data_IF_593537902136
#
_entry.id   IF_593537902136
#
_cell.length_a   1.000
_cell.length_b   1.000
_cell.length_c   1.000
_cell.angle_alpha   90.00
_cell.angle_beta   90.00
_cell.angle_gamma   90.00
#
_symmetry.space_group_name_H-M   'P 1'
#
loop_
_entity.id
_entity.type
_entity.pdbx_description
1 polymer ?
#
# COMPACT_ATOMS: atom_id res chain seq x y z
N UNK A 1 19.64 -1.54 8.11
CA UNK A 1 19.12 -2.97 9.09
C UNK A 1 20.21 -3.33 9.29
N UNK A 2 20.78 -3.29 11.20
CA UNK A 2 21.55 -4.41 11.76
C UNK A 2 21.34 -5.90 11.25
N UNK A 3 22.33 -6.88 11.00
CA UNK A 3 21.45 -8.03 10.85
C UNK A 3 21.65 -9.00 12.24
N UNK A 4 22.20 -8.34 13.11
CA UNK A 4 22.81 -8.57 14.46
C UNK A 4 21.12 -8.63 15.08
N UNK A 5 20.31 -7.54 14.84
CA UNK A 5 18.62 -7.35 15.35
C UNK A 5 17.93 -8.13 14.55
N UNK A 6 18.00 -8.26 13.16
CA UNK A 6 17.37 -9.17 12.51
C UNK A 6 17.31 -10.99 13.39
N UNK A 7 18.54 -11.27 13.46
CA UNK A 7 18.96 -12.44 14.12
C UNK A 7 18.38 -12.60 15.29
N UNK A 8 18.68 -11.61 15.99
CA UNK A 8 17.85 -11.55 17.35
C UNK A 8 16.40 -11.68 17.57
N UNK A 9 15.62 -10.69 16.72
CA UNK A 9 14.34 -11.06 16.33
C UNK A 9 13.91 -12.44 15.94
N UNK A 10 14.59 -13.19 15.27
CA UNK A 10 14.43 -14.72 14.52
C UNK A 10 14.43 -15.88 16.14
N UNK A 11 15.80 -15.38 16.92
CA UNK A 11 15.97 -16.28 17.54
C UNK A 11 15.10 -16.09 19.24
N UNK A 12 14.57 -14.90 19.54
CA UNK A 12 13.27 -14.21 20.77
C UNK A 12 12.38 -14.93 20.18
N UNK A 13 11.90 -14.84 19.10
CA UNK A 13 10.13 -14.99 18.72
C UNK A 13 9.88 -15.69 17.87
N UNK A 14 10.67 -16.95 17.19
CA UNK A 14 10.59 -17.92 16.40
C UNK A 14 11.00 -17.39 15.13
N UNK A 15 10.82 -18.31 14.03
CA UNK A 15 10.00 -18.24 12.59
C UNK A 15 8.93 -19.02 12.13
N UNK A 16 8.54 -18.77 10.82
CA UNK A 16 8.43 -17.19 10.15
C UNK A 16 8.12 -16.05 11.06
N UNK A 17 8.85 -14.64 10.68
CA UNK A 17 8.02 -13.62 11.45
C UNK A 17 8.15 -12.30 10.36
N UNK A 18 7.32 -11.43 10.61
CA UNK A 18 7.36 -10.14 9.87
C UNK A 18 8.21 -9.01 11.00
N UNK A 19 9.25 -8.43 10.91
CA UNK A 19 9.63 -7.42 11.28
C UNK A 19 9.91 -6.38 10.69
N UNK A 20 9.26 -5.01 11.58
CA UNK A 20 9.59 -3.53 10.89
C UNK A 20 10.12 -2.73 11.77
N UNK A 21 11.12 -1.83 10.81
CA UNK A 21 11.75 -1.20 11.62
C UNK A 21 11.31 0.24 11.03
N UNK A 22 10.66 0.98 12.78
CA UNK A 22 9.55 2.11 13.01
C UNK A 22 10.41 3.44 12.54
N UNK A 23 11.98 3.60 12.43
CA UNK A 23 12.82 4.55 12.21
C UNK A 23 12.80 4.67 10.78
N UNK A 24 12.78 3.54 9.84
CA UNK A 24 12.89 3.33 8.24
C UNK A 24 11.56 4.35 7.93
N UNK A 25 10.30 3.96 8.12
CA UNK A 25 9.17 4.59 8.00
C UNK A 25 9.24 6.04 8.92
N UNK A 26 9.62 6.95 9.74
CA UNK A 26 9.97 7.91 9.91
C UNK A 26 10.88 8.89 8.96
N UNK A 27 12.12 7.91 8.40
CA UNK A 27 12.95 8.51 7.77
C UNK A 27 12.35 8.91 6.33
N UNK A 28 11.62 7.75 5.75
CA UNK A 28 10.65 7.77 4.53
C UNK A 28 9.93 8.86 4.58
N UNK A 29 9.41 9.00 5.47
CA UNK A 29 7.62 9.99 5.71
C UNK A 29 8.52 11.56 5.99
N UNK A 30 9.90 11.99 6.30
CA UNK A 30 10.61 12.95 6.71
C UNK A 30 10.78 13.43 5.74
N UNK A 31 11.54 12.46 4.39
CA UNK A 31 12.10 12.32 3.21
C UNK A 31 10.64 12.75 2.26
N UNK A 32 9.56 12.52 2.01
CA UNK A 32 8.80 12.63 1.24
C UNK A 32 8.00 14.23 1.69
N UNK A 33 8.09 14.17 3.09
CA UNK A 33 7.64 15.39 3.67
C UNK A 33 8.50 16.88 3.24
N UNK A 34 9.62 16.68 3.29
CA UNK A 34 10.40 17.23 3.03
C UNK A 34 10.84 17.77 1.28
N UNK A 35 10.29 17.22 0.84
CA UNK A 35 10.36 17.15 -0.87
C UNK A 35 8.82 18.51 -0.97
N UNK A 36 7.66 17.59 -0.50
CA UNK A 36 6.67 18.38 -0.31
C UNK A 36 6.25 19.78 0.04
N UNK A 37 7.25 20.20 1.01
CA UNK A 37 7.17 21.41 1.72
C UNK A 37 6.92 22.68 1.29
N UNK A 38 7.44 22.77 -0.18
CA UNK A 38 7.84 23.48 -1.13
C UNK A 38 5.85 24.03 -1.76
N UNK A 39 5.10 23.30 -1.57
CA UNK A 39 3.55 23.34 -2.18
C UNK A 39 3.02 24.00 -0.85
N UNK A 40 3.24 23.79 0.39
CA UNK A 40 2.63 25.06 1.48
C UNK A 40 1.50 24.26 1.95
N UNK A 41 0.18 24.10 1.17
CA UNK A 41 -0.70 23.52 1.23
C UNK A 41 -0.85 21.76 0.62
N UNK A 42 -0.33 20.93 1.50
CA UNK A 42 -0.68 19.61 1.39
C UNK A 42 -1.17 18.62 2.72
N UNK A 43 -1.12 17.37 2.51
CA UNK A 43 -1.62 16.28 3.77
C UNK A 43 -0.83 15.01 2.94
N UNK A 44 -0.24 14.04 3.79
CA UNK A 44 -0.28 12.78 3.65
C UNK A 44 -1.12 12.32 4.20
N UNK A 45 -2.08 11.41 3.32
CA UNK A 45 -2.26 9.83 3.78
C UNK A 45 -1.95 8.74 3.32
N UNK A 46 -1.88 8.52 4.69
CA UNK A 46 -1.44 6.42 4.47
C UNK A 46 -2.07 5.84 4.00
N UNK A 47 -2.08 4.70 3.28
CA UNK A 47 -2.90 4.41 2.05
C UNK A 47 -2.46 2.50 3.31
N UNK A 48 -3.53 2.46 3.92
CA UNK A 48 -3.42 1.40 4.80
C UNK A 48 -4.16 -0.06 4.44
N UNK A 49 -4.14 -0.33 3.14
CA UNK A 49 -3.99 -1.54 2.56
C UNK A 49 -2.68 -2.07 2.38
N UNK A 50 -2.10 -1.23 2.55
CA UNK A 50 -0.56 -1.54 2.73
C UNK A 50 0.18 -2.35 3.69
N UNK A 51 -0.05 -1.82 4.60
CA UNK A 51 0.18 -2.24 6.33
C UNK A 51 -0.50 -1.76 7.26
N UNK A 52 -1.79 -2.35 7.70
CA UNK A 52 -2.52 -1.99 8.76
C UNK A 52 -2.22 -2.34 9.82
N UNK A 53 -1.17 -2.74 10.38
CA UNK A 53 -1.08 -3.32 12.20
C UNK A 53 -1.46 -1.82 12.58
N UNK A 54 -1.86 -2.11 13.67
CA UNK A 54 -2.55 -1.12 15.18
C UNK A 54 -1.21 -0.30 15.54
N UNK A 55 -0.07 -1.21 15.32
CA UNK A 55 0.74 0.20 16.43
C UNK A 55 1.39 0.68 15.10
N UNK A 56 1.50 0.13 13.75
CA UNK A 56 2.19 1.17 12.52
C UNK A 56 1.62 2.31 12.56
N UNK A 57 -0.01 2.15 12.45
CA UNK A 57 -0.74 3.34 11.85
C UNK A 57 -0.57 3.79 13.33
N UNK A 58 -0.53 4.15 14.43
CA UNK A 58 -0.43 4.75 15.67
C UNK A 58 0.51 5.35 15.16
N UNK A 59 1.76 4.77 14.95
CA UNK A 59 3.20 5.78 14.58
C UNK A 59 3.51 6.11 13.78
N UNK A 60 2.32 6.24 11.89
CA UNK A 60 2.55 6.99 11.32
C UNK A 60 1.45 8.19 11.64
N UNK A 61 0.16 7.87 12.29
CA UNK A 61 -0.69 9.07 13.07
C UNK A 61 0.24 10.24 13.52
N UNK A 62 0.89 9.15 14.36
CA UNK A 62 2.00 10.50 15.49
C UNK A 62 3.25 11.13 14.89
N UNK A 63 3.19 10.97 12.99
CA UNK A 63 4.16 11.45 12.45
C UNK A 63 2.67 12.95 11.39
N UNK A 64 1.72 12.48 11.63
CA UNK A 64 0.83 13.51 11.45
C UNK A 64 0.33 13.22 10.10
N UNK A 65 0.32 11.79 9.35
CA UNK A 65 -0.37 11.95 8.12
C UNK A 65 -2.08 11.36 8.85
N UNK A 66 -2.93 11.21 7.20
CA UNK A 66 -3.60 10.91 7.29
C UNK A 66 -3.78 9.79 7.23
N UNK A 67 -5.15 9.02 6.67
CA UNK A 67 -5.67 7.88 6.15
C UNK A 67 -6.43 7.79 5.04
N UNK A 68 -5.74 7.13 3.72
CA UNK A 68 -6.62 6.55 3.14
C UNK A 68 -7.08 5.11 3.33
N UNK A 69 -8.54 4.70 2.99
CA UNK A 69 -8.90 3.39 3.58
C UNK A 69 -10.01 2.97 2.30
N UNK A 70 -9.97 1.99 2.06
CA UNK A 70 -10.63 1.08 0.94
C UNK A 70 -11.58 0.30 1.44
N UNK A 71 -12.03 0.23 2.86
CA UNK A 71 -12.86 -0.58 3.44
C UNK A 71 -13.58 0.19 4.90
N UNK A 72 -15.08 -0.44 4.86
CA UNK A 72 -15.08 0.16 5.82
C UNK A 72 -14.63 0.04 7.28
N UNK A 73 -13.51 -1.39 7.31
CA UNK A 73 -12.81 -2.10 8.37
C UNK A 73 -11.37 -1.42 8.41
N UNK A 74 -11.44 -0.64 7.45
CA UNK A 74 -9.35 0.54 7.48
C UNK A 74 -10.61 1.19 8.10
N UNK A 75 -11.65 1.66 7.52
CA UNK A 75 -12.38 3.10 8.46
C UNK A 75 -12.16 2.88 10.08
N UNK A 76 -12.59 1.99 10.34
CA UNK A 76 -12.82 1.30 11.78
C UNK A 76 -11.64 1.44 12.33
N UNK A 77 -10.92 0.87 11.87
CA UNK A 77 -9.36 0.17 12.67
C UNK A 77 -8.52 2.04 12.45
N UNK A 78 -8.82 2.62 11.57
CA UNK A 78 -8.09 3.71 11.58
C UNK A 78 -8.79 5.16 12.98
N UNK A 79 -9.91 4.80 12.90
CA UNK A 79 -10.76 5.43 14.01
C UNK A 79 -10.07 5.31 15.38
N UNK A 80 -10.31 3.59 15.71
CA UNK A 80 -9.89 3.13 16.64
C UNK A 80 -8.20 3.17 17.15
N UNK A 81 -7.64 3.87 15.57
CA UNK A 81 -5.86 3.84 15.97
C UNK A 81 -5.77 5.31 16.59
N UNK A 82 -7.01 6.43 15.69
CA UNK A 82 -6.84 7.51 17.06
C UNK A 82 -7.15 8.50 16.25
N UNK A 83 -7.15 8.60 14.74
CA UNK A 83 -7.19 9.31 13.22
C UNK A 83 -8.50 9.81 13.86
N UNK A 84 -8.62 11.50 13.41
CA UNK A 84 -9.87 12.31 13.10
C UNK A 84 -10.68 11.65 11.91
N UNK A 85 -12.22 11.92 12.30
CA UNK A 85 -13.07 11.80 11.16
C UNK A 85 -12.13 12.44 9.49
N UNK A 86 -11.86 13.40 9.63
CA UNK A 86 -11.44 14.37 9.06
C UNK A 86 -9.81 14.13 8.41
N UNK A 87 -9.57 13.23 8.92
CA UNK A 87 -8.20 13.01 8.69
C UNK A 87 -8.21 11.39 7.88
N UNK A 88 -9.66 11.01 7.54
CA UNK A 88 -9.67 9.43 7.28
C UNK A 88 -10.32 9.92 5.65
N UNK A 89 -9.79 9.68 4.41
CA UNK A 89 -10.78 9.75 3.11
C UNK A 89 -10.81 8.95 3.25
N UNK A 90 -12.24 7.87 2.83
CA UNK A 90 -12.99 6.31 2.52
C UNK A 90 -12.93 6.11 0.98
N UNK A 91 -12.40 5.71 -0.09
CA UNK A 91 -11.73 5.44 -1.47
C UNK A 91 -12.87 3.89 -1.51
N UNK A 92 -13.87 3.57 -1.58
CA UNK A 92 -14.64 2.60 -1.99
C UNK A 92 -14.20 2.35 -3.65
N UNK A 93 -14.26 0.91 -4.10
CA UNK A 93 -14.89 0.77 -5.21
C UNK A 93 -15.54 -0.90 -5.37
N UNK A 94 -16.63 -0.73 -6.41
CA UNK A 94 -17.27 -1.69 -6.49
C UNK A 94 -18.39 -2.21 -5.10
N UNK A 95 -18.14 -1.82 -4.01
CA UNK A 95 -18.88 -2.06 -2.50
C UNK A 95 -20.05 -1.72 -2.35
N UNK A 96 -20.98 -2.08 -1.72
CA UNK A 96 -22.41 -2.31 -1.49
C UNK A 96 -22.58 -0.36 -0.98
N UNK A 97 -23.72 -0.13 -1.52
CA UNK A 97 -24.25 1.43 -1.28
C UNK A 97 -24.55 1.77 0.59
N UNK A 98 -24.85 0.46 1.10
CA UNK A 98 -24.73 0.19 2.53
C UNK A 98 -23.39 0.69 3.38
N UNK A 99 -22.03 0.23 2.61
CA UNK A 99 -20.91 -0.11 3.17
C UNK A 99 -20.68 1.83 2.96
N UNK A 100 -20.93 2.52 1.98
CA UNK A 100 -20.70 3.87 1.77
C UNK A 100 -21.71 4.65 2.56
N UNK A 101 -22.83 4.58 3.04
CA UNK A 101 -23.80 4.56 4.06
C UNK A 101 -23.39 5.07 5.31
N UNK A 102 -22.62 3.76 5.60
CA UNK A 102 -21.90 3.66 7.32
C UNK A 102 -20.95 4.77 7.18
N UNK A 103 -19.54 4.71 6.34
CA UNK A 103 -18.79 5.22 6.33
C UNK A 103 -19.27 6.65 6.25
N UNK A 104 -20.42 7.50 5.56
CA UNK A 104 -20.34 8.57 5.85
C UNK A 104 -21.22 8.97 6.72
N UNK A 105 -22.11 8.08 7.49
CA UNK A 105 -22.66 8.02 8.76
C UNK A 105 -21.16 8.38 10.13
N UNK A 106 -20.43 8.09 10.07
CA UNK A 106 -19.38 7.84 10.69
C UNK A 106 -18.06 9.20 10.65
N UNK A 107 -18.83 9.94 9.38
CA UNK A 107 -18.72 11.18 9.50
C UNK A 107 -17.03 11.45 8.91
N UNK A 108 -16.37 10.11 8.12
CA UNK A 108 -14.79 10.04 7.45
C UNK A 108 -15.31 11.31 6.04
N UNK A 109 -14.34 11.32 4.88
CA UNK A 109 -14.52 11.89 3.58
C UNK A 109 -14.92 11.01 2.57
N UNK A 110 -15.87 10.92 1.85
CA UNK A 110 -16.24 10.10 0.75
C UNK A 110 -15.84 10.38 -0.21
N UNK A 111 -15.03 9.66 -1.07
CA UNK A 111 -13.81 9.36 -2.34
C UNK A 111 -15.08 8.55 -3.60
N UNK A 112 -15.91 8.62 -4.08
CA UNK A 112 -16.51 7.94 -5.41
C UNK A 112 -15.94 7.55 -6.64
N UNK A 113 -16.00 6.74 -7.03
CA UNK A 113 -15.32 6.62 -8.43
C UNK A 113 -16.54 6.03 -9.13
N UNK A 114 -17.59 6.03 -9.16
CA UNK A 114 -18.75 5.97 -10.51
C UNK A 114 -20.29 6.82 -10.37
N UNK A 115 -20.70 7.35 -11.47
CA UNK A 115 -21.39 8.00 -11.67
C UNK A 115 -22.67 7.16 -10.78
N UNK A 116 -23.02 6.25 -10.67
CA UNK A 116 -23.88 4.94 -10.26
C UNK A 116 -24.14 5.39 -8.59
N UNK A 117 -23.12 5.40 -7.99
CA UNK A 117 -22.74 5.74 -6.40
C UNK A 117 -23.11 7.16 -6.17
N UNK A 118 -22.49 7.99 -7.31
CA UNK A 118 -22.68 9.41 -6.77
C UNK A 118 -24.40 9.68 -6.81
N UNK A 119 -25.12 9.14 -7.51
CA UNK A 119 -26.42 9.50 -7.88
C UNK A 119 -27.35 8.74 -6.50
N UNK A 120 -26.75 7.38 -5.62
CA UNK A 120 -27.54 6.99 -4.61
C UNK A 120 -26.92 7.54 -3.27
N UNK A 121 -25.79 8.28 -3.77
CA UNK A 121 -25.11 8.95 -2.38
C UNK A 121 -26.10 10.29 -2.41
N UNK A 122 -26.26 11.17 -3.64
CA UNK A 122 -27.52 12.43 -3.72
C UNK A 122 -28.67 12.09 -3.51
N UNK A 123 -28.92 11.14 -3.51
CA UNK A 123 -30.52 10.21 -3.35
C UNK A 123 -31.04 10.32 -1.84
N UNK A 124 -30.22 9.44 -1.72
CA UNK A 124 -30.24 9.18 0.55
C UNK A 124 -29.69 10.48 0.94
N UNK A 125 -28.14 11.34 0.57
CA UNK A 125 -28.30 12.45 1.35
C UNK A 125 -28.23 13.71 0.64
N UNK A 126 -28.69 13.83 -0.32
CA UNK A 126 -29.02 15.54 -1.17
C UNK A 126 -27.22 15.76 -1.57
N UNK A 127 -27.51 17.12 -1.70
CA UNK A 127 -26.11 17.68 -2.06
C UNK A 127 -25.50 18.03 -1.03
N UNK A 128 -24.62 17.11 -0.85
CA UNK A 128 -23.44 16.61 0.58
C UNK A 128 -22.10 17.08 -0.18
N UNK A 129 -20.73 17.94 0.05
CA UNK A 129 -19.59 17.74 -0.42
C UNK A 129 -18.94 16.15 -0.21
N UNK A 130 -18.51 16.28 -1.42
CA UNK A 130 -17.76 15.07 -1.77
C UNK A 130 -16.31 14.99 -2.53
N UNK A 131 -15.67 13.97 -2.82
CA UNK A 131 -14.35 13.99 -3.47
C UNK A 131 -15.06 12.88 -4.64
N UNK A 132 -14.39 13.02 -5.97
CA UNK A 132 -14.54 11.86 -7.15
C UNK A 132 -13.25 11.60 -7.66
N UNK A 133 -13.39 10.54 -7.49
CA UNK A 133 -12.22 9.67 -8.25
C UNK A 133 -12.33 9.20 -10.08
N UNK A 134 -11.30 10.16 -10.47
CA UNK A 134 -11.16 9.98 -12.03
C UNK A 134 -10.18 9.47 -12.27
N UNK A 135 -10.69 8.49 -13.82
CA UNK A 135 -9.81 7.61 -14.25
C UNK A 135 -8.92 9.01 -15.58
N UNK A 136 -8.03 9.06 -15.16
CA UNK A 136 -6.76 9.08 -16.73
C UNK A 136 -6.89 8.60 -17.82
N UNK A 137 -6.89 7.79 -17.64
CA UNK A 137 -6.92 7.08 -19.43
C UNK A 137 -5.74 6.75 -19.29
N UNK A 138 -4.24 6.74 -18.04
CA UNK A 138 -2.94 6.63 -18.35
C UNK A 138 -2.53 5.52 -18.49
N UNK A 139 -1.76 4.58 -18.63
CA UNK A 139 -1.25 3.56 -18.96
C UNK A 139 -0.03 3.89 -18.03
N UNK A 140 -0.22 3.49 -16.72
CA UNK A 140 1.00 3.71 -15.63
C UNK A 140 1.36 2.34 -14.72
N UNK A 141 2.78 2.00 -14.46
CA UNK A 141 3.17 1.05 -13.48
C UNK A 141 4.06 0.59 -14.17
N UNK A 142 4.55 -0.32 -13.40
CA UNK A 142 5.67 -1.79 -14.40
C UNK A 142 5.00 -3.18 -14.67
N UNK A 143 3.50 -3.32 -13.76
CA UNK A 143 2.88 -4.60 -14.06
C UNK A 143 1.28 -4.43 -14.22
N UNK A 144 0.67 -5.19 -15.14
CA UNK A 144 -0.73 -4.87 -15.70
C UNK A 144 -1.58 -5.10 -14.16
N UNK A 145 -1.67 -6.01 -13.61
CA UNK A 145 -2.28 -6.44 -12.14
C UNK A 145 -2.63 -4.79 -11.43
N UNK A 146 -1.18 -4.29 -11.51
CA UNK A 146 -0.77 -2.66 -10.37
C UNK A 146 -1.44 -1.77 -11.69
N UNK A 147 -1.47 -1.33 -12.66
CA UNK A 147 -1.35 -0.55 -13.39
C UNK A 147 -3.47 0.02 -13.32
N UNK A 148 -4.04 0.98 -12.78
CA UNK A 148 -5.15 1.01 -12.26
C UNK A 148 -5.81 1.99 -12.76
N UNK A 149 -5.20 3.19 -13.99
CA UNK A 149 -5.74 4.54 -14.48
C UNK A 149 -5.64 4.21 -15.89
N UNK A 150 -5.85 3.05 -16.40
CA UNK A 150 -5.80 2.83 -17.76
C UNK A 150 -7.78 2.75 -18.20
N UNK A 151 -7.79 2.91 -19.29
CA UNK A 151 -9.34 2.95 -20.34
C UNK A 151 -10.09 2.19 -19.48
N UNK A 152 -9.64 0.62 -20.02
CA UNK A 152 -10.01 -0.70 -19.42
C UNK A 152 -10.02 -1.20 -17.88
N UNK A 153 -9.85 0.00 -16.92
CA UNK A 153 -10.00 -0.10 -15.62
C UNK A 153 -11.11 -0.10 -15.05
N UNK A 154 -11.60 -0.95 -14.08
CA UNK A 154 -12.29 -0.74 -13.24
C UNK A 154 -12.57 0.63 -12.46
N UNK A 155 -11.30 1.34 -11.88
CA UNK A 155 -11.34 1.97 -11.28
C UNK A 155 -11.68 3.77 -11.58
N UNK A 156 -12.47 4.28 -11.18
CA UNK A 156 -12.30 5.92 -11.24
C UNK A 156 -13.52 6.14 -12.51
N UNK A 157 -13.97 7.37 -12.47
CA UNK A 157 -14.96 7.67 -13.55
C UNK A 157 -14.27 8.19 -15.17
N UNK A 158 -14.16 7.40 -15.89
CA UNK A 158 -14.02 7.39 -16.99
C UNK A 158 -13.88 9.49 -17.68
N UNK A 159 -13.30 9.86 -18.34
CA UNK A 159 -13.05 11.21 -19.09
C UNK A 159 -14.57 11.71 -19.50
N UNK A 160 -14.99 10.17 -20.36
CA UNK A 160 -15.86 10.90 -21.46
C UNK A 160 -17.29 10.92 -20.85
N UNK A 161 -17.31 10.59 -19.56
CA UNK A 161 -18.48 11.11 -18.39
C UNK A 161 -18.21 12.19 -17.42
N UNK A 162 -17.08 13.07 -17.50
CA UNK A 162 -17.19 14.12 -17.22
C UNK A 162 -18.22 15.26 -17.31
N UNK A 163 -18.80 15.34 -18.40
CA UNK A 163 -19.60 16.03 -18.76
C UNK A 163 -20.70 15.79 -17.78
N UNK A 164 -21.23 14.29 -17.39
CA UNK A 164 -22.64 14.12 -16.65
C UNK A 164 -22.05 14.72 -15.01
N UNK A 165 -21.18 14.80 -14.67
CA UNK A 165 -20.53 15.46 -13.09
C UNK A 165 -20.77 16.51 -13.30
N UNK A 166 -20.15 17.69 -14.54
CA UNK A 166 -20.22 18.59 -14.72
C UNK A 166 -22.10 19.06 -14.68
N UNK A 167 -22.59 18.37 -15.44
CA UNK A 167 -24.55 18.68 -15.70
C UNK A 167 -25.20 18.85 -13.89
N UNK A 168 -24.64 17.22 -13.52
CA UNK A 168 -25.08 17.10 -12.05
C UNK A 168 -25.00 18.63 -10.99
N UNK A 169 -23.57 18.47 -11.03
CA UNK A 169 -23.46 20.49 -10.42
C UNK A 169 -23.85 21.03 -10.98
N UNK A 170 -23.79 21.62 -12.25
CA UNK A 170 -24.61 23.05 -12.02
C UNK A 170 -25.99 23.14 -12.31
N UNK A 171 -26.63 21.73 -11.97
CA UNK A 171 -27.83 21.29 -11.66
C UNK A 171 -28.32 21.75 -10.13
N UNK A 172 -27.04 21.55 -9.54
CA UNK A 172 -26.99 21.58 -7.62
C UNK A 172 -26.98 20.46 -6.69
N UNK A 173 -27.59 19.64 -8.08
CA UNK A 173 -27.13 18.02 -7.64
C UNK A 173 -26.18 17.31 -6.67
N UNK A 174 -25.10 17.68 -6.90
CA UNK A 174 -23.87 17.50 -6.18
C UNK A 174 -22.94 18.68 -6.06
N UNK A 175 -21.80 18.53 -4.77
CA UNK A 175 -21.07 19.27 -4.66
C UNK A 175 -19.97 18.80 -4.49
N UNK A 176 -19.19 19.21 -5.45
CA UNK A 176 -18.06 18.48 -5.92
C UNK A 176 -16.84 18.98 -5.02
N UNK A 177 -16.30 18.83 -4.00
CA UNK A 177 -15.12 19.57 -3.20
C UNK A 177 -14.04 18.57 -3.64
N UNK A 178 -13.50 18.16 -4.07
CA UNK A 178 -12.19 17.39 -4.58
C UNK A 178 -12.20 16.58 -5.64
N UNK A 179 -11.16 16.27 -6.46
CA UNK A 179 -10.65 15.89 -7.41
C UNK A 179 -9.93 14.44 -7.10
N UNK A 180 -9.61 13.57 -7.30
CA UNK A 180 -8.75 12.25 -7.29
C UNK A 180 -8.46 11.36 -8.16
N UNK A 181 -7.20 10.87 -8.61
CA UNK A 181 -6.44 10.16 -9.36
C UNK A 181 -5.46 9.18 -8.62
N UNK A 182 -5.60 8.45 -9.29
CA UNK A 182 -4.72 6.80 -9.37
C UNK A 182 -3.91 6.33 -10.47
N UNK A 183 -3.16 6.65 -10.55
CA UNK A 183 -2.64 6.21 -12.20
C UNK A 183 -1.92 4.44 -12.05
N UNK A 184 -1.65 3.82 -10.77
CA UNK A 184 -0.75 2.82 -10.69
C UNK A 184 0.47 2.48 -9.16
N UNK A 185 0.47 1.76 -9.77
CA UNK A 185 2.12 1.90 -8.77
C UNK A 185 3.07 1.59 -9.70
N UNK A 186 4.75 2.07 -8.66
CA UNK A 186 5.82 1.93 -9.12
C UNK A 186 6.30 2.26 -10.34
N UNK A 187 5.90 3.85 -10.71
CA UNK A 187 5.98 4.27 -11.43
C UNK A 187 7.35 5.18 -11.79
N UNK A 188 8.05 4.92 -12.81
CA UNK A 188 9.42 5.52 -12.51
C UNK A 188 9.33 6.55 -13.97
N UNK A 189 8.48 6.27 -15.01
CA UNK A 189 8.82 7.30 -16.17
C UNK A 189 7.98 8.73 -15.79
N UNK A 190 8.91 9.69 -15.16
CA UNK A 190 8.34 11.05 -15.20
C UNK A 190 7.36 11.55 -16.29
N UNK A 191 7.31 10.97 -17.54
CA UNK A 191 6.32 11.19 -18.06
C UNK A 191 4.77 10.62 -18.21
N UNK A 192 4.39 9.88 -17.39
CA UNK A 192 3.42 9.10 -16.81
C UNK A 192 2.63 9.93 -15.32
N UNK A 193 3.70 10.27 -14.76
CA UNK A 193 3.30 10.91 -13.73
C UNK A 193 2.78 12.60 -14.49
N UNK A 194 3.31 13.01 -15.08
CA UNK A 194 3.40 14.42 -15.60
C UNK A 194 2.08 14.80 -16.21
N UNK A 195 1.59 13.54 -17.65
CA UNK A 195 0.49 13.61 -18.13
C UNK A 195 -0.37 13.47 -16.85
N UNK A 196 -0.79 12.75 -15.90
CA UNK A 196 -1.62 12.73 -15.04
C UNK A 196 -2.16 13.84 -14.24
N UNK A 197 -0.92 14.46 -13.87
CA UNK A 197 -0.71 15.48 -13.21
C UNK A 197 -1.49 16.78 -13.67
N UNK A 198 -0.69 16.74 -15.01
CA UNK A 198 -1.74 18.19 -16.11
C UNK A 198 -2.99 17.40 -16.26
N UNK A 199 -3.58 16.67 -16.17
CA UNK A 199 -4.80 16.36 -16.96
C UNK A 199 -5.41 16.54 -15.56
N UNK A 200 -5.22 15.95 -14.47
CA UNK A 200 -6.45 16.28 -13.47
C UNK A 200 -6.24 17.86 -12.82
N UNK A 201 -5.27 18.14 -13.75
CA UNK A 201 -5.44 19.92 -13.34
C UNK A 201 -6.39 20.57 -14.35
N UNK A 202 -6.15 19.83 -15.47
CA UNK A 202 -6.97 20.29 -16.43
C UNK A 202 -8.53 19.91 -16.16
N UNK A 203 -8.70 18.86 -15.20
CA UNK A 203 -10.03 19.05 -15.69
C UNK A 203 -10.86 19.63 -14.48
N UNK A 204 -9.42 20.01 -13.20
CA UNK A 204 -10.32 20.74 -12.41
C UNK A 204 -10.64 22.11 -12.51
N UNK A 205 -10.18 22.90 -13.63
CA UNK A 205 -10.67 24.16 -14.12
C UNK A 205 -12.38 24.12 -14.57
N UNK A 206 -12.63 22.69 -14.62
CA UNK A 206 -14.37 23.09 -15.10
C UNK A 206 -15.18 22.71 -13.83
N UNK A 207 -14.83 22.39 -12.73
CA UNK A 207 -15.28 22.45 -11.72
C UNK A 207 -15.29 23.59 -10.89
N UNK A 208 -16.48 24.05 -10.14
CA UNK A 208 -16.79 25.21 -9.26
C UNK A 208 -16.06 25.58 -7.96
N UNK A 209 -15.94 24.41 -7.63
CA UNK A 209 -16.20 24.15 -6.02
C UNK A 209 -14.93 23.27 -5.34
N UNK A 210 -13.67 23.10 -6.20
CA UNK A 210 -12.78 22.63 -5.97
C UNK A 210 -12.09 23.30 -4.53
N UNK A 211 -11.74 22.36 -3.42
CA UNK A 211 -11.09 22.91 -2.62
C UNK A 211 -9.31 22.24 -2.87
N UNK A 212 -9.63 20.80 -3.15
CA UNK A 212 -8.49 19.73 -3.22
C UNK A 212 -8.31 18.83 -4.39
N UNK A 213 -7.22 18.85 -4.38
CA UNK A 213 -6.65 17.42 -5.46
C UNK A 213 -5.50 16.64 -4.95
N UNK A 214 -6.49 15.31 -5.25
CA UNK A 214 -5.64 14.10 -4.65
C UNK A 214 -4.63 13.29 -5.93
N UNK A 215 -3.59 13.29 -5.86
CA UNK A 215 -3.03 12.72 -6.81
C UNK A 215 -2.35 11.01 -6.42
N UNK A 216 -2.92 10.78 -5.15
CA UNK A 216 -2.87 9.19 -5.28
C UNK A 216 -1.29 8.87 -4.85
N UNK A 217 -1.33 7.71 -4.51
CA UNK A 217 0.42 7.09 -4.44
C UNK A 217 0.64 6.72 -6.01
N UNK A 218 2.06 5.41 -5.97
CA UNK A 218 2.46 5.65 -6.64
C UNK A 218 3.79 5.43 -7.08
N UNK A 219 4.58 6.30 -6.15
CA UNK A 219 5.59 6.82 -5.94
C UNK A 219 6.61 5.04 -5.87
N UNK A 220 7.67 4.76 -6.77
CA UNK A 220 8.17 3.73 -6.69
C UNK A 220 9.57 3.98 -5.57
N UNK A 221 10.14 2.51 -5.05
CA UNK A 221 11.31 2.85 -4.22
C UNK A 221 11.95 1.56 -4.92
N UNK A 222 13.43 1.60 -4.73
CA UNK A 222 13.97 0.76 -5.69
C UNK A 222 14.18 -0.92 -4.65
N UNK A 223 13.58 -1.52 -5.14
CA UNK A 223 13.99 -3.41 -4.71
C UNK A 223 15.38 -4.27 -4.81
N UNK A 224 16.07 -3.43 -5.78
CA UNK A 224 17.66 -3.67 -5.65
C UNK A 224 18.35 -2.72 -6.05
N UNK A 225 19.87 -3.01 -5.42
CA UNK A 225 20.90 -1.92 -5.57
C UNK A 225 20.91 -1.33 -7.37
N UNK A 226 20.29 -1.80 -7.95
CA UNK A 226 20.61 -0.92 -9.63
C UNK A 226 19.36 -0.78 -9.98
N UNK A 227 18.03 -0.91 -8.76
CA UNK A 227 16.89 -1.02 -9.32
C UNK A 227 16.43 0.86 -9.48
N UNK A 228 15.26 1.14 -10.04
CA UNK A 228 14.92 3.02 -10.49
C UNK A 228 13.98 3.33 -9.16
N UNK A 229 14.12 4.64 -8.97
CA UNK A 229 13.35 4.97 -8.11
C UNK A 229 12.21 6.00 -8.29
N UNK A 230 11.18 6.73 -8.52
CA UNK A 230 10.91 7.81 -8.68
C UNK A 230 11.56 9.58 -8.11
N UNK A 231 12.22 9.85 -9.11
CA UNK A 231 12.64 11.06 -8.57
C UNK A 231 11.89 12.24 -8.19
N UNK A 232 11.48 12.07 -6.36
CA UNK A 232 10.65 13.39 -6.17
C UNK A 232 10.37 14.90 -6.38
N UNK A 233 12.06 15.02 -6.13
CA UNK A 233 12.37 16.69 -6.67
C UNK A 233 11.72 17.19 -8.16
N UNK A 234 11.64 15.83 -9.27
CA UNK A 234 11.41 16.45 -10.72
C UNK A 234 9.53 16.34 -10.42
N UNK A 235 9.00 15.25 -9.68
CA UNK A 235 7.69 14.78 -9.34
C UNK A 235 6.83 16.28 -8.64
N UNK A 236 7.47 16.94 -7.91
CA UNK A 236 7.17 17.94 -6.85
C UNK A 236 6.97 19.24 -7.81
N UNK A 237 8.61 19.25 -8.79
CA UNK A 237 8.69 20.35 -9.45
C UNK A 237 7.48 20.74 -10.55
N UNK A 238 6.88 19.63 -11.04
CA UNK A 238 5.52 19.42 -12.06
C UNK A 238 4.63 20.10 -11.27
N UNK A 239 4.09 18.89 -9.89
CA UNK A 239 3.23 19.36 -9.41
C UNK A 239 3.19 20.92 -8.91
N UNK A 240 4.01 21.88 -8.33
CA UNK A 240 4.18 22.90 -8.00
C UNK A 240 3.69 23.80 -9.78
N UNK A 241 4.32 23.24 -10.60
CA UNK A 241 4.07 24.27 -12.11
C UNK A 241 2.53 24.53 -12.00
N UNK A 242 2.16 23.01 -12.13
CA UNK A 242 0.40 23.20 -12.55
C UNK A 242 -0.32 23.39 -11.29
N UNK A 243 -0.32 23.32 -10.34
CA UNK A 243 -0.62 23.87 -9.10
C UNK A 243 -0.55 25.73 -8.63
N UNK A 244 0.49 26.35 -9.26
CA UNK A 244 0.51 27.69 -9.52
C UNK A 244 0.03 27.89 -10.70
N UNK A 245 0.02 27.46 -11.67
CA UNK A 245 -0.74 28.25 -12.78
C UNK A 245 -2.54 27.92 -12.49
N UNK A 246 -3.45 27.07 -11.87
CA UNK A 246 -4.52 26.84 -10.93
C UNK A 246 -4.84 28.03 -10.47
N UNK A 247 -3.87 28.32 -9.36
CA UNK A 247 -4.27 29.18 -8.28
C UNK A 247 -4.01 30.29 -8.76
N UNK A 248 -3.18 30.88 -10.09
CA UNK A 248 -3.09 32.18 -10.64
C UNK A 248 -4.44 32.49 -11.48
N UNK A 249 -5.03 31.49 -12.14
CA UNK A 249 -5.85 31.30 -13.08
C UNK A 249 -7.35 32.15 -12.98
N UNK A 250 -7.61 31.23 -11.32
CA UNK A 250 -8.89 31.41 -10.40
C UNK A 250 -8.43 31.94 -9.03
N UNK A 251 -7.49 32.46 -8.84
CA UNK A 251 -7.30 33.29 -7.50
C UNK A 251 -7.63 32.28 -6.36
N UNK A 252 -7.71 30.84 -6.63
CA UNK A 252 -8.48 30.16 -5.17
C UNK A 252 -6.86 29.21 -4.60
N UNK A 253 -6.49 28.79 -3.78
CA UNK A 253 -5.62 28.03 -2.92
C UNK A 253 -6.04 26.82 -3.02
N UNK A 254 -5.68 25.34 -3.86
CA UNK A 254 -5.77 24.26 -3.43
C UNK A 254 -5.07 23.61 -2.71
N UNK A 255 -5.64 22.51 -1.43
CA UNK A 255 -5.25 21.66 -0.79
C UNK A 255 -4.80 19.98 -1.81
N UNK A 256 -3.38 20.18 -1.59
CA UNK A 256 -2.74 19.01 -2.02
C UNK A 256 -2.71 17.46 -1.28
N UNK A 257 -3.32 16.14 -2.00
CA UNK A 257 -3.11 15.11 -1.05
C UNK A 257 -2.70 14.00 -1.65
N UNK A 258 -1.76 13.53 -1.03
CA UNK A 258 -0.63 12.24 -1.64
C UNK A 258 -0.96 10.90 -0.68
N UNK A 259 -0.97 10.31 -1.68
CA UNK A 259 -1.16 8.95 -0.80
C UNK A 259 -0.29 7.70 -0.97
N UNK A 260 0.83 7.72 -0.27
CA UNK A 260 2.10 6.89 -0.05
C UNK A 260 1.81 5.90 0.70
N UNK A 261 1.42 4.33 -0.05
CA UNK A 261 1.36 3.01 0.73
C UNK A 261 3.05 2.81 0.47
N UNK A 262 3.37 1.66 -0.34
CA UNK A 262 4.47 1.30 -0.64
C UNK A 262 5.84 2.05 -0.12
N UNK A 263 5.81 3.35 -0.44
CA UNK A 263 7.14 4.37 -0.57
C UNK A 263 7.23 4.30 1.22
N UNK A 264 6.28 4.75 2.20
CA UNK A 264 6.40 4.60 3.26
C UNK A 264 6.98 3.57 3.88
N UNK A 265 6.53 2.11 3.54
CA UNK A 265 6.49 0.47 4.75
C UNK A 265 7.28 -0.35 3.76
N UNK A 266 7.40 -0.23 2.70
CA UNK A 266 7.98 -1.54 1.62
C UNK A 266 9.24 -1.75 2.88
N UNK A 267 10.09 -0.68 2.45
CA UNK A 267 11.58 -1.03 3.21
C UNK A 267 12.12 -1.19 4.19
N UNK A 268 10.71 -0.46 5.25
CA UNK A 268 10.88 -0.82 6.75
C UNK A 268 10.72 -2.38 7.30
N UNK A 269 9.94 -3.20 6.41
CA UNK A 269 9.66 -4.54 6.55
C UNK A 269 10.50 -5.93 5.86
N UNK A 270 10.95 -6.78 6.86
CA UNK A 270 12.05 -7.72 6.79
C UNK A 270 10.61 -8.90 7.05
N UNK A 271 11.00 -10.06 6.45
CA UNK A 271 10.12 -11.57 6.41
C UNK A 271 11.63 -12.18 6.73
N UNK A 272 11.54 -13.03 8.05
CA UNK A 272 12.59 -13.88 8.08
C UNK A 272 11.85 -15.06 8.24
N UNK A 273 12.58 -16.33 7.74
CA UNK A 273 12.48 -17.68 7.94
C UNK A 273 13.60 -18.33 8.18
N UNK A 274 13.04 -19.54 8.26
CA UNK A 274 14.44 -20.91 8.78
C UNK A 274 14.28 -21.64 7.67
N UNK A 275 15.66 -22.13 7.35
CA UNK A 275 15.50 -23.40 6.35
C UNK A 275 14.93 -24.22 6.98
N UNK A 276 14.41 -25.03 6.61
CA UNK A 276 13.97 -26.40 6.50
C UNK A 276 15.06 -27.84 6.23
N UNK A 277 15.48 -27.50 4.72
CA UNK A 277 16.40 -28.30 4.06
C UNK A 277 16.62 -27.70 2.50
N UNK A 278 17.59 -28.06 2.60
CA UNK A 278 18.19 -27.86 1.16
C UNK A 278 17.99 -29.43 -0.09
N UNK A 279 17.52 -29.08 -0.62
CA UNK A 279 17.09 -30.51 -1.92
C UNK A 279 17.53 -30.02 -3.79
N UNK A 280 18.83 -30.84 -3.11
CA UNK A 280 19.50 -30.97 -4.61
C UNK A 280 18.85 -31.82 -5.37
N UNK A 281 19.03 -31.59 -7.31
CA UNK A 281 18.84 -32.33 -7.93
C UNK A 281 20.28 -31.80 -9.27
N UNK A 282 19.94 -32.50 -10.24
CA UNK A 282 21.09 -33.09 -11.04
C UNK A 282 21.14 -31.03 -11.89
N UNK A 283 20.58 -30.40 -11.40
CA UNK A 283 20.63 -29.60 -12.22
C UNK A 283 19.64 -27.89 -11.47
N UNK A 284 19.72 -28.62 -10.13
CA UNK A 284 19.57 -27.26 -9.21
C UNK A 284 19.17 -27.71 -7.88
N UNK A 285 20.02 -26.72 -7.02
CA UNK A 285 19.15 -26.86 -5.52
C UNK A 285 17.98 -25.76 -4.65
N UNK A 286 17.35 -26.71 -4.42
CA UNK A 286 16.10 -25.48 -3.69
C UNK A 286 16.43 -25.56 -2.32
N UNK A 287 16.39 -24.61 -1.72
CA UNK A 287 16.39 -23.80 -0.43
C UNK A 287 14.33 -23.98 -0.05
N UNK A 288 14.53 -24.65 0.71
CA UNK A 288 13.45 -24.60 1.53
C UNK A 288 13.25 -24.21 2.97
N UNK A 289 12.17 -23.26 3.29
CA UNK A 289 11.95 -22.61 4.15
C UNK A 289 10.84 -22.54 4.18
N UNK A 290 10.54 -22.35 6.48
CA UNK A 290 9.57 -22.77 7.03
C UNK A 290 8.20 -21.77 6.61
N UNK A 291 7.94 -21.37 5.17
CA UNK A 291 6.66 -20.34 4.85
C UNK A 291 6.60 -21.04 3.39
N UNK A 292 5.60 -20.34 3.18
CA UNK A 292 4.83 -19.88 1.79
C UNK A 292 4.51 -18.68 1.18
N UNK A 293 4.33 -19.02 0.05
CA UNK A 293 3.73 -17.91 -0.60
C UNK A 293 2.39 -17.37 0.06
N UNK A 294 1.51 -18.32 1.05
CA UNK A 294 0.65 -18.33 1.78
C UNK A 294 0.79 -16.88 2.85
N UNK A 295 2.23 -16.76 2.95
CA UNK A 295 2.85 -15.14 4.10
C UNK A 295 3.32 -14.38 3.22
N UNK A 296 4.11 -14.77 2.02
CA UNK A 296 4.42 -13.27 1.39
C UNK A 296 3.95 -14.02 -0.25
N UNK A 297 2.62 -13.25 -0.61
CA UNK A 297 2.18 -13.94 -1.62
C UNK A 297 2.77 -12.97 -2.91
N UNK A 298 3.48 -11.42 -2.88
CA UNK A 298 3.93 -10.85 -3.96
C UNK A 298 4.47 -11.34 -4.96
N UNK A 299 5.82 -12.26 -4.64
CA UNK A 299 6.70 -13.38 -6.20
C UNK A 299 5.64 -13.99 -6.63
N UNK A 300 4.83 -14.33 -6.19
CA UNK A 300 4.03 -15.62 -6.69
C UNK A 300 3.11 -14.84 -7.69
N UNK A 301 2.12 -13.86 -6.99
CA UNK A 301 1.42 -12.88 -7.79
C UNK A 301 1.68 -12.02 -8.54
N UNK A 302 3.02 -10.91 -8.41
CA UNK A 302 3.54 -10.25 -9.30
C UNK A 302 4.35 -9.92 -9.99
N UNK A 303 5.07 -11.35 -9.57
CA UNK A 303 7.00 -11.75 -9.81
C UNK A 303 7.63 -10.61 -9.26
N UNK A 304 7.35 -10.10 -7.89
CA UNK A 304 7.78 -8.77 -7.21
C UNK A 304 8.86 -9.85 -6.35
N UNK A 305 10.34 -8.42 -7.30
CA UNK A 305 11.33 -9.05 -6.57
C UNK A 305 11.53 -8.58 -4.91
N UNK A 306 12.19 -9.72 -3.95
CA UNK A 306 12.88 -9.25 -3.23
C UNK A 306 14.26 -9.52 -2.75
N UNK A 307 14.99 -8.66 -2.30
CA UNK A 307 16.48 -9.23 -1.89
C UNK A 307 16.33 -9.90 -0.71
N UNK A 308 17.17 -11.60 -1.02
CA UNK A 308 17.07 -12.42 -0.53
C UNK A 308 18.62 -12.63 0.31
N UNK A 309 18.45 -12.65 1.82
CA UNK A 309 20.09 -12.51 2.19
C UNK A 309 19.91 -13.84 3.38
N UNK A 310 20.99 -14.32 3.21
CA UNK A 310 21.32 -15.34 4.45
C UNK A 310 21.73 -14.61 5.72
N UNK A 311 21.07 -14.48 6.63
CA UNK A 311 21.07 -13.69 8.13
C UNK A 311 22.37 -14.75 9.01
N UNK A 312 22.66 -16.18 9.05
CA UNK A 312 23.29 -16.87 9.42
C UNK A 312 24.71 -16.61 8.76
N UNK A 313 25.23 -16.82 7.38
CA UNK A 313 25.98 -17.03 6.92
C UNK A 313 26.58 -15.47 5.69
N UNK A 314 26.15 -14.34 6.70
CA UNK A 314 26.10 -13.16 5.47
C UNK A 314 27.42 -13.14 4.61
N UNK A 315 28.98 -13.46 4.92
CA UNK A 315 29.70 -13.39 4.32
C UNK A 315 30.20 -14.58 3.14
N UNK A 316 29.33 -15.53 3.44
CA UNK A 316 29.65 -16.99 2.94
C UNK A 316 29.77 -16.68 1.18
N UNK A 317 30.86 -17.65 0.20
CA UNK A 317 30.73 -17.66 -0.86
C UNK A 317 29.16 -17.41 -1.23
N UNK A 318 28.71 -17.05 -2.42
CA UNK A 318 27.08 -17.15 -3.38
C UNK A 318 27.11 -18.19 -3.79
N UNK A 319 26.31 -19.16 -3.56
CA UNK A 319 25.84 -20.18 -4.42
C UNK A 319 24.10 -19.52 -4.76
N UNK A 320 23.93 -20.48 -5.97
CA UNK A 320 23.00 -20.35 -6.75
C UNK A 320 21.87 -21.42 -6.08
N UNK A 321 20.69 -20.80 -5.49
CA UNK A 321 19.28 -21.55 -5.21
C UNK A 321 17.93 -21.06 -5.84
N UNK A 322 17.08 -22.03 -6.06
CA UNK A 322 15.72 -21.60 -6.25
C UNK A 322 14.96 -21.95 -4.63
N UNK A 323 14.52 -20.45 -4.19
CA UNK A 323 13.80 -20.36 -2.82
C UNK A 323 12.41 -20.94 -2.91
N UNK A 324 11.84 -21.78 -2.39
CA UNK A 324 10.59 -21.84 -2.65
C UNK A 324 10.56 -22.66 -0.77
N UNK A 325 9.06 -22.50 -0.66
CA UNK A 325 8.29 -22.68 0.60
C UNK A 325 7.51 -24.26 0.85
N UNK A 326 6.17 -24.37 1.57
CA UNK A 326 6.12 -25.75 1.48
C UNK A 326 4.62 -25.88 1.40
N UNK A 327 3.79 -24.94 0.63
CA UNK A 327 2.80 -25.17 -0.18
C UNK A 327 2.65 -26.21 -0.74
N UNK A 328 1.35 -26.41 -1.31
CA UNK A 328 1.49 -27.99 -2.05
C UNK A 328 0.85 -27.73 -3.48
N UNK A 329 1.22 -26.30 -4.07
CA UNK A 329 1.77 -25.82 -5.35
C UNK A 329 2.70 -25.35 -5.86
N UNK A 330 3.32 -24.52 -6.68
CA UNK A 330 4.38 -23.82 -7.39
C UNK A 330 4.52 -22.84 -6.38
N UNK A 331 5.41 -22.78 -5.36
CA UNK A 331 5.09 -21.99 -4.44
C UNK A 331 6.88 -21.55 -4.44
N UNK A 332 6.80 -20.64 -5.30
CA UNK A 332 8.48 -20.36 -5.32
C UNK A 332 8.61 -18.85 -5.42
N UNK A 333 9.41 -18.53 -4.46
CA UNK A 333 9.53 -17.22 -4.23
C UNK A 333 10.70 -16.50 -5.00
N UNK A 334 11.50 -16.94 -5.28
CA UNK A 334 12.76 -16.54 -6.40
C UNK A 334 13.56 -17.84 -7.05
N UNK A 335 13.99 -17.34 -8.66
CA UNK A 335 14.71 -18.38 -9.06
C UNK A 335 15.79 -17.90 -9.37
N UNK A 336 16.94 -18.99 -9.21
CA UNK A 336 18.27 -19.18 -9.46
C UNK A 336 18.83 -17.71 -8.98
N UNK A 337 18.41 -17.89 -7.38
CA UNK A 337 19.04 -16.47 -6.48
C UNK A 337 20.49 -17.28 -6.20
N UNK A 338 21.61 -16.10 -6.13
CA UNK A 338 22.84 -15.77 -5.96
C UNK A 338 22.33 -15.77 -4.22
N UNK A 339 22.84 -16.81 -3.65
CA UNK A 339 22.71 -16.23 -2.05
C UNK A 339 23.81 -16.79 -1.40
N UNK A 340 24.44 -16.37 -0.14
CA UNK A 340 25.68 -16.88 0.61
C UNK A 340 25.40 -18.19 1.10
N UNK A 341 26.12 -19.24 0.91
CA UNK A 341 26.32 -20.63 0.84
C UNK A 341 25.44 -20.91 2.38
N UNK A 342 24.26 -21.68 2.28
CA UNK A 342 23.43 -21.69 3.52
C UNK A 342 23.26 -23.49 3.40
N UNK A 343 23.20 -23.30 4.77
CA UNK A 343 22.73 -24.33 5.63
C UNK A 343 21.11 -24.79 6.29
N UNK A 344 21.04 -26.01 6.58
CA UNK A 344 19.61 -26.43 7.57
C UNK A 344 19.65 -25.58 8.67
N UNK A 345 19.10 -25.03 8.84
CA UNK A 345 18.63 -23.96 10.16
C UNK A 345 18.79 -22.98 10.02
N UNK A 346 19.76 -22.36 9.01
CA UNK A 346 20.02 -21.39 8.44
C UNK A 346 18.89 -19.95 8.50
N UNK A 347 19.38 -18.70 8.90
CA UNK A 347 18.09 -17.82 8.55
C UNK A 347 17.92 -17.09 7.56
N UNK A 348 16.89 -17.16 6.39
CA UNK A 348 16.89 -16.72 5.38
C UNK A 348 15.96 -15.38 5.51
N UNK A 349 16.05 -13.87 5.22
CA UNK A 349 15.66 -12.56 5.49
C UNK A 349 15.02 -11.98 4.09
N UNK A 350 13.61 -11.64 3.72
CA UNK A 350 13.27 -11.32 2.46
C UNK A 350 13.19 -9.82 2.71
N UNK A 351 13.54 -8.83 1.94
CA UNK A 351 13.68 -7.33 2.19
C UNK A 351 12.71 -6.70 1.46
N UNK A 352 11.98 -5.67 1.64
CA UNK A 352 11.32 -5.15 1.18
C UNK A 352 10.05 -5.60 1.19
N UNK A 353 9.91 -6.55 2.57
CA UNK A 353 8.73 -6.94 2.98
C UNK A 353 7.66 -5.80 4.09
N UNK A 354 7.48 -4.61 3.75
CA UNK A 354 6.45 -4.36 5.03
C UNK A 354 5.65 -3.85 4.04
N UNK A 355 5.71 -3.47 2.49
CA UNK A 355 4.01 -3.16 1.87
C UNK A 355 3.81 -4.51 1.47
N UNK A 356 1.94 -4.75 1.57
CA UNK A 356 1.65 -5.54 0.88
C UNK A 356 2.24 -7.43 1.26
N UNK A 357 2.65 -7.15 2.79
CA UNK A 357 3.51 -8.64 2.88
C UNK A 357 2.10 -9.53 3.88
N UNK A 358 2.37 -8.76 5.18
CA UNK A 358 1.25 -9.51 5.99
C UNK A 358 -0.13 -9.20 5.70
N UNK A 359 -0.17 -7.97 5.07
CA UNK A 359 -2.14 -7.96 4.49
C UNK A 359 -2.47 -8.62 3.74
N UNK A 360 -1.57 -9.49 2.57
CA UNK A 360 -2.10 -10.28 1.37
C UNK A 360 -1.80 -11.43 2.18
N UNK A 361 -1.07 -11.73 3.54
CA UNK A 361 -1.34 -13.03 4.14
C UNK A 361 -2.67 -13.96 4.27
N UNK A 362 -2.71 -15.15 3.80
CA UNK A 362 -3.92 -16.45 4.60
C UNK A 362 -3.33 -17.37 4.96
N UNK A 363 -4.33 -18.15 5.68
CA UNK A 363 -4.56 -19.46 6.16
C UNK A 363 -4.15 -20.78 5.12
N UNK A 364 -4.30 -20.26 3.72
CA UNK A 364 -3.90 -21.68 3.16
C UNK A 364 -2.82 -22.46 3.06
N UNK A 365 -3.81 -24.17 2.88
CA UNK A 365 -3.74 -24.98 3.80
C UNK A 365 -3.59 -25.10 5.26
N UNK A 366 -4.46 -23.88 5.48
CA UNK A 366 -4.54 -24.18 7.45
C UNK A 366 -3.33 -24.16 7.91
N UNK A 367 -2.58 -23.63 7.20
CA UNK A 367 -0.83 -22.52 8.21
C UNK A 367 -1.65 -21.26 8.60
N UNK A 368 -0.89 -21.41 9.75
CA UNK A 368 -1.10 -20.08 10.74
C UNK A 368 -0.18 -18.67 10.17
N UNK A 369 -0.73 -17.72 10.31
CA UNK A 369 -0.36 -16.55 9.72
C UNK A 369 1.05 -16.32 10.94
N UNK A 370 2.13 -15.54 10.55
CA UNK A 370 2.93 -15.46 11.55
C UNK A 370 3.03 -14.32 12.15
N UNK A 371 3.67 -14.02 13.89
CA UNK A 371 4.04 -13.00 14.27
C UNK A 371 4.29 -11.65 13.67
N UNK A 372 3.81 -10.27 13.89
CA UNK A 372 4.74 -9.12 13.72
C UNK A 372 6.02 -8.82 14.54
N UNK A 373 6.54 -8.10 14.67
CA UNK A 373 7.51 -7.01 15.97
C UNK A 373 7.79 -6.38 15.17
N UNK A 374 7.89 -5.48 15.78
CA UNK A 374 8.41 -3.90 15.02
C UNK A 374 9.72 -3.43 16.20
N UNK A 375 10.72 -2.62 15.44
CA UNK A 375 11.90 -2.00 16.04
C UNK A 375 10.98 -0.77 16.47
N UNK A 376 11.17 -0.10 17.82
CA UNK A 376 11.29 0.92 18.25
C UNK A 376 12.91 1.42 19.28
N UNK A 377 13.28 2.10 19.22
CA UNK A 377 14.46 3.25 19.95
C UNK A 377 15.07 1.80 20.28
N UNK A 378 15.75 0.96 19.29
CA UNK A 378 16.66 -0.32 19.25
C UNK A 378 16.02 -1.56 20.24
N UNK A 379 14.86 -1.11 20.77
CA UNK A 379 14.11 -2.44 21.37
C UNK A 379 13.52 -3.39 20.37
N UNK A 380 13.23 -4.42 20.55
CA UNK A 380 12.08 -5.51 20.09
C UNK A 380 10.47 -5.64 20.48
N UNK A 381 9.58 -5.39 20.25
CA UNK A 381 8.42 -5.44 20.12
C UNK A 381 8.03 -6.28 19.73
N UNK A 382 6.35 -7.40 20.52
CA UNK A 382 5.76 -7.96 19.47
C UNK A 382 4.40 -6.77 19.27
N UNK A 383 3.42 -7.13 17.96
CA UNK A 383 2.93 -6.05 18.11
C UNK A 383 1.79 -6.50 17.33
N UNK A 384 2.10 -8.23 17.27
CA UNK A 384 0.55 -9.47 17.04
C UNK A 384 1.64 -10.80 17.26
N UNK A 385 0.24 -11.54 18.03
CA UNK A 385 0.91 -12.94 17.83
C UNK A 385 0.86 -13.69 16.89
N UNK A 386 1.37 -15.03 16.53
CA UNK A 386 1.64 -15.66 15.63
C UNK A 386 -0.03 -16.56 15.56
N UNK A 387 -0.67 -16.87 14.47
CA UNK A 387 -1.60 -17.65 15.02
C UNK A 387 -1.95 -18.84 15.53
N UNK A 388 -2.72 -19.41 15.73
CA UNK A 388 -2.76 -20.66 16.84
C UNK A 388 -4.35 -21.34 16.08
N UNK A 389 -4.06 -22.71 16.30
CA UNK A 389 -5.04 -23.80 15.76
C UNK A 389 -6.40 -23.00 16.33
N UNK A 390 -6.83 -22.49 17.39
CA UNK A 390 -8.16 -22.03 17.83
C UNK A 390 -8.07 -20.67 16.62
N UNK A 391 -7.36 -19.75 16.37
CA UNK A 391 -7.75 -19.03 15.22
C UNK A 391 -7.90 -19.32 14.06
N UNK A 392 -7.27 -20.43 13.82
CA UNK A 392 -7.72 -21.19 12.44
C UNK A 392 -9.27 -21.90 13.05
N UNK A 393 -10.10 -21.80 13.65
CA UNK A 393 -11.26 -22.61 13.82
C UNK A 393 -12.05 -21.58 14.20
N UNK A 394 -11.77 -20.33 14.35
CA UNK A 394 -12.35 -19.31 14.72
C UNK A 394 -13.68 -19.22 13.73
N UNK A 395 -15.04 -19.21 14.17
CA UNK A 395 -16.01 -18.61 13.67
C UNK A 395 -16.52 -20.09 12.53
N UNK A 396 -16.02 -21.43 12.74
CA UNK A 396 -16.45 -22.59 12.50
C UNK A 396 -17.19 -22.98 13.48
N UNK A 397 -18.13 -23.72 12.82
CA UNK A 397 -19.64 -24.49 13.85
C UNK A 397 -19.69 -25.62 13.50
N UNK A 398 -19.12 -26.97 14.18
CA UNK A 398 -19.86 -28.18 14.11
C UNK A 398 -21.28 -28.51 14.04
N UNK A 399 -21.53 -28.97 12.78
CA UNK A 399 -23.00 -29.41 13.20
C UNK A 399 -23.82 -30.50 13.25
N UNK A 400 -22.21 -31.82 13.65
CA UNK A 400 -22.50 -33.20 14.03
C UNK A 400 -22.26 -33.63 15.48
N UNK A 401 -21.28 -32.50 16.26
CA UNK A 401 -21.80 -32.57 17.90
C UNK A 401 -22.30 -31.44 18.40
N UNK A 402 -23.52 -31.64 18.22
CA UNK A 402 -24.89 -30.37 18.89
C UNK A 402 -25.17 -31.06 20.09
#
# INVERSE_FOLDING_TARGET
>A
MDIKILKEAALKFGTPIYLYDLKIIENQFDKLNKELSVLKNYKIHFAAKSLSNISILKYIKKMGAGLDAVSIEEVMIGLKCGFNKDEILYTPNGVSFEEIKEAYKLGVKINLDSIESIKDFVDEFGNQPITVRINPGIYAGGNDNVSVGHSESKFGIPEERIDELLDMENKGKIKITGLHIHTGSDITKNNQFKEGIKKIFSIARDFKNIESIDLGGGIKIPYYKDDTSTNLNDYVKEVSKELKKFELEFNRKLKLIFEPGKFLVSDCGFFITRVNYIKSTKTKDFLQVDSGFNHLLRPTLYGSHHEIINLSNPAGRKKEYDVVGYICEKDTFAEKRKISDTSKGDLICFKNAGAYGFNMSSNYNSRSRPAEICILDDKLFKIREPETINDLLSGQIDIFNK
#
